data_IF_279010437308
#
_entry.id   IF_279010437308
#
_cell.length_a   1.000
_cell.length_b   1.000
_cell.length_c   1.000
_cell.angle_alpha   90.00
_cell.angle_beta   90.00
_cell.angle_gamma   90.00
#
_symmetry.space_group_name_H-M   'P 1'
#
loop_
_entity.id
_entity.type
_entity.pdbx_description
1 polymer ?
#
# COMPACT_ATOMS: atom_id res chain seq x y z
N UNK A 1 -4.08 -7.75 -2.40
CA UNK A 1 -4.78 -7.52 -3.98
C UNK A 1 -4.35 -8.91 -4.43
N UNK A 2 -4.72 -9.36 -5.34
CA UNK A 2 -4.37 -10.71 -5.89
C UNK A 2 -3.83 -10.09 -7.18
N UNK A 3 -2.56 -10.84 -7.70
CA UNK A 3 -2.20 -10.20 -9.01
C UNK A 3 -3.40 -9.86 -10.19
N UNK A 4 -3.97 -11.21 -10.31
CA UNK A 4 -5.00 -10.96 -11.16
C UNK A 4 -6.26 -10.24 -11.21
N UNK A 5 -6.17 -9.59 -10.24
CA UNK A 5 -6.91 -7.91 -10.32
C UNK A 5 -6.10 -7.00 -10.37
N UNK A 6 -5.17 -7.15 -10.48
CA UNK A 6 -4.39 -5.90 -10.66
C UNK A 6 -5.06 -4.89 -11.79
N UNK A 7 -4.77 -3.54 -11.30
CA UNK A 7 -5.82 -2.78 -12.44
C UNK A 7 -5.06 -1.59 -12.18
N UNK A 8 -5.04 -0.98 -13.02
CA UNK A 8 -4.42 0.47 -13.03
C UNK A 8 -5.78 1.76 -12.74
N UNK A 9 -5.85 2.84 -12.30
CA UNK A 9 -6.78 3.52 -12.02
C UNK A 9 -7.84 3.74 -13.23
N UNK A 10 -7.74 3.17 -14.85
CA UNK A 10 -8.96 3.01 -16.12
C UNK A 10 -9.48 1.82 -15.86
N UNK A 11 -8.74 0.82 -15.32
CA UNK A 11 -8.77 -0.40 -15.38
C UNK A 11 -8.83 -1.25 -16.38
N UNK A 12 -7.70 -0.99 -16.84
CA UNK A 12 -6.82 -2.03 -17.50
C UNK A 12 -5.62 -2.76 -17.02
N UNK A 13 -5.54 -3.81 -17.24
CA UNK A 13 -4.67 -4.56 -17.01
C UNK A 13 -2.96 -4.38 -17.78
N UNK A 14 -2.11 -4.70 -17.15
CA UNK A 14 -0.50 -4.28 -17.51
C UNK A 14 -0.55 -5.12 -19.27
N UNK A 15 -0.85 -6.13 -19.10
CA UNK A 15 -0.91 -6.31 -20.90
C UNK A 15 -2.02 -5.64 -21.75
N UNK A 16 -3.01 -4.36 -20.99
CA UNK A 16 -3.80 -3.84 -22.29
C UNK A 16 -2.88 -2.55 -22.82
N UNK A 17 -2.99 -2.33 -23.86
CA UNK A 17 -2.46 -0.76 -24.61
C UNK A 17 -3.09 0.21 -23.69
N UNK A 18 -2.10 1.20 -23.44
CA UNK A 18 -1.68 2.51 -22.73
C UNK A 18 -2.22 2.21 -21.13
N UNK A 19 -1.77 1.05 -20.44
CA UNK A 19 -2.00 0.80 -18.96
C UNK A 19 -0.88 1.90 -18.66
N UNK A 20 -1.50 2.60 -16.99
CA UNK A 20 -0.55 3.29 -16.34
C UNK A 20 0.06 2.48 -15.25
N UNK A 21 1.25 1.91 -15.36
CA UNK A 21 1.99 1.72 -14.20
C UNK A 21 2.18 2.59 -13.15
N UNK A 22 1.78 3.93 -12.85
CA UNK A 22 1.60 4.58 -11.94
C UNK A 22 0.51 5.32 -11.54
N UNK A 23 -0.34 4.86 -11.40
CA UNK A 23 -1.79 4.25 -11.06
C UNK A 23 -2.27 2.62 -11.19
N UNK A 24 -2.94 3.08 -9.78
CA UNK A 24 -3.68 1.51 -9.49
C UNK A 24 -5.37 1.86 -8.95
N UNK A 25 -6.08 1.06 -9.63
CA UNK A 25 -7.59 0.55 -9.17
C UNK A 25 -7.73 0.31 -7.85
N UNK A 26 -8.01 0.93 -6.67
CA UNK A 26 -8.57 0.68 -5.68
C UNK A 26 -10.24 0.63 -5.28
N UNK A 27 -10.55 -0.19 -4.58
CA UNK A 27 -12.37 -0.29 -4.54
C UNK A 27 -12.32 1.19 -3.46
N UNK A 28 -13.31 1.46 -3.69
CA UNK A 28 -14.09 2.57 -3.17
C UNK A 28 -14.75 2.52 -2.65
N UNK A 29 -15.34 1.52 -2.11
CA UNK A 29 -16.23 0.88 -1.55
C UNK A 29 -16.66 0.30 0.34
N UNK A 30 -16.09 0.87 0.66
CA UNK A 30 -15.53 0.60 2.10
C UNK A 30 -16.16 -0.74 2.67
N UNK A 31 -17.34 -1.81 1.86
CA UNK A 31 -17.68 -2.61 2.33
C UNK A 31 -16.90 -3.77 1.75
N UNK A 32 -15.95 -3.01 0.79
CA UNK A 32 -14.78 -3.97 0.65
C UNK A 32 -13.83 -4.64 1.51
N UNK A 33 -13.50 -3.66 2.81
CA UNK A 33 -12.69 -3.60 3.73
C UNK A 33 -13.52 -4.26 4.27
N UNK A 34 -14.80 -4.30 4.91
CA UNK A 34 -15.52 -4.99 5.84
C UNK A 34 -14.51 -6.66 6.60
N UNK A 35 -14.70 -6.85 5.86
CA UNK A 35 -14.13 -8.20 6.23
C UNK A 35 -12.70 -8.39 6.77
N UNK A 36 -11.52 -7.41 6.11
CA UNK A 36 -10.30 -7.47 6.83
C UNK A 36 -10.05 -6.36 8.00
N UNK A 37 -10.53 -6.88 9.15
CA UNK A 37 -10.17 -6.15 10.77
C UNK A 37 -8.97 -5.25 10.26
N UNK A 38 -9.06 -4.12 10.36
CA UNK A 38 -7.98 -3.07 11.22
C UNK A 38 -7.53 -2.24 9.22
N UNK A 39 -8.09 -3.20 8.54
CA UNK A 39 -7.50 -2.67 7.16
C UNK A 39 -8.26 -1.42 6.78
N UNK A 40 -9.49 -0.58 7.65
CA UNK A 40 -10.25 -0.08 7.43
C UNK A 40 -10.21 1.48 8.50
N UNK A 41 -8.71 2.07 8.66
CA UNK A 41 -8.28 2.41 9.92
C UNK A 41 -7.90 3.95 8.94
N UNK A 42 -8.33 4.69 9.49
CA UNK A 42 -7.81 6.54 8.83
C UNK A 42 -7.30 6.53 8.26
N UNK A 43 -6.31 6.51 8.62
CA UNK A 43 -4.57 6.29 8.09
C UNK A 43 -4.31 5.30 7.05
N UNK A 44 -4.94 3.95 6.56
CA UNK A 44 -4.98 3.12 6.03
C UNK A 44 -5.96 3.45 4.89
N UNK A 45 -6.91 4.46 5.02
CA UNK A 45 -7.56 4.65 3.64
C UNK A 45 -6.69 5.96 3.16
N UNK A 46 -6.10 6.98 3.70
CA UNK A 46 -5.17 7.72 3.43
C UNK A 46 -4.05 6.74 2.23
N UNK A 47 -3.43 6.10 3.35
CA UNK A 47 -2.42 5.09 2.54
C UNK A 47 -3.16 4.41 1.04
N UNK A 48 -4.17 4.21 1.10
CA UNK A 48 -5.19 3.40 -0.21
C UNK A 48 -5.47 4.48 -1.24
N UNK A 49 -5.53 6.08 -0.94
CA UNK A 49 -5.75 6.76 -1.51
C UNK A 49 -4.86 7.44 -2.24
N UNK A 50 -3.32 7.20 -1.77
CA UNK A 50 -2.33 8.01 -2.04
C UNK A 50 -1.51 7.04 -3.61
N UNK A 51 -1.99 5.55 -2.65
CA UNK A 51 -0.83 4.26 -3.77
C UNK A 51 -2.04 4.18 -4.86
N UNK A 52 -3.54 4.69 -4.74
CA UNK A 52 -4.19 4.94 -6.53
C UNK A 52 -4.20 5.76 -7.08
N UNK A 53 -3.39 6.73 -6.80
CA UNK A 53 -2.48 7.91 -7.68
C UNK A 53 -0.89 7.82 -8.02
N UNK A 54 -0.54 7.00 -7.25
CA UNK A 54 1.10 6.79 -6.73
C UNK A 54 1.70 5.77 -6.98
N UNK A 55 1.04 4.59 -7.33
CA UNK A 55 1.18 3.69 -7.31
C UNK A 55 2.96 2.88 -7.80
N UNK A 56 3.61 3.45 -8.37
CA UNK A 56 5.17 4.01 -8.98
C UNK A 56 6.13 4.34 -7.93
N UNK A 57 5.53 5.02 -6.89
CA UNK A 57 6.43 5.19 -5.79
C UNK A 57 6.18 4.46 -3.96
N UNK A 58 6.88 4.71 -3.31
CA UNK A 58 7.17 4.03 -1.94
C UNK A 58 6.28 4.99 -1.07
N UNK A 59 5.44 4.94 -0.25
CA UNK A 59 4.62 5.23 0.62
C UNK A 59 5.24 5.27 2.14
N UNK A 60 5.89 6.87 2.55
CA UNK A 60 6.57 6.84 3.47
C UNK A 60 5.11 7.67 4.86
N UNK A 61 4.83 7.34 5.71
CA UNK A 61 3.48 7.52 6.57
C UNK A 61 4.25 7.68 7.90
N UNK A 62 4.29 9.23 7.85
CA UNK A 62 4.99 9.68 9.38
C UNK A 62 4.31 9.43 10.70
N UNK A 63 4.49 8.62 11.75
CA UNK A 63 3.33 8.34 12.46
C UNK A 63 4.71 8.83 13.51
N UNK A 64 4.28 10.04 14.51
CA UNK A 64 4.96 10.60 15.86
C UNK A 64 6.20 10.61 14.87
N UNK A 65 7.38 9.94 15.79
CA UNK A 65 8.42 10.13 15.62
C UNK A 65 9.03 9.03 14.24
N UNK A 66 8.60 8.36 13.71
CA UNK A 66 8.90 7.32 12.86
C UNK A 66 8.12 7.32 11.23
N UNK A 67 8.81 6.76 10.22
CA UNK A 67 8.24 6.66 9.09
C UNK A 67 7.89 4.99 9.16
N UNK A 68 6.55 4.69 8.69
CA UNK A 68 5.94 3.81 9.06
C UNK A 68 5.95 3.20 6.86
N UNK A 69 6.11 2.00 6.61
CA UNK A 69 5.64 1.95 5.55
C UNK A 69 5.06 0.67 5.60
N UNK A 70 3.60 0.41 4.90
CA UNK A 70 2.69 -0.72 4.88
C UNK A 70 3.26 -1.60 2.94
N UNK A 71 1.92 -2.90 3.38
CA UNK A 71 1.84 -3.67 2.54
C UNK A 71 2.94 -4.00 1.45
N UNK A 72 3.03 -3.79 0.15
CA UNK A 72 4.04 -4.00 -0.88
C UNK A 72 5.37 -3.11 -0.85
N UNK A 73 5.06 -2.06 -0.48
CA UNK A 73 5.92 -0.93 -0.09
C UNK A 73 6.69 -1.63 1.32
N UNK A 74 6.37 -2.53 2.23
CA UNK A 74 7.13 -2.91 3.59
C UNK A 74 7.88 -3.87 2.96
N UNK A 75 7.58 -5.01 2.09
CA UNK A 75 8.77 -5.75 1.49
C UNK A 75 9.79 -5.09 0.65
N UNK A 76 9.22 -4.21 -0.16
CA UNK A 76 10.12 -4.06 -0.69
C UNK A 76 11.61 -2.74 0.15
N UNK A 77 10.83 -2.42 0.58
CA UNK A 77 11.76 -1.85 2.19
C UNK A 77 12.69 -2.82 2.91
N UNK A 78 11.70 -3.71 3.60
CA UNK A 78 12.69 -4.61 4.29
C UNK A 78 13.37 -5.66 3.40
N UNK A 79 13.34 -5.97 2.17
CA UNK A 79 14.15 -6.63 1.12
C UNK A 79 15.61 -5.49 0.53
N UNK A 80 15.26 -4.39 0.41
CA UNK A 80 16.38 -3.45 -0.11
C UNK A 80 17.26 -3.05 1.27
N UNK A 81 16.90 -2.10 2.17
CA UNK A 81 17.12 -1.65 3.30
C UNK A 81 17.14 -2.41 4.44
N UNK A 82 16.95 -4.09 4.56
CA UNK A 82 17.19 -4.77 5.98
C UNK A 82 16.80 -4.24 7.13
N UNK A 83 15.34 -3.36 6.75
CA UNK A 83 14.57 -2.95 8.03
C UNK A 83 13.88 -4.15 8.58
N UNK A 84 12.78 -4.47 9.54
CA UNK A 84 12.83 -5.44 10.43
C UNK A 84 11.05 -5.43 10.73
N UNK A 85 10.32 -6.39 10.50
CA UNK A 85 9.45 -6.69 10.23
C UNK A 85 8.43 -6.42 11.79
N UNK A 86 7.12 -5.60 11.88
CA UNK A 86 6.86 -5.09 13.33
C UNK A 86 6.19 -6.40 13.51
N UNK A 87 6.65 -7.40 14.47
CA UNK A 87 5.66 -8.59 14.40
C UNK A 87 4.23 -8.89 15.28
N UNK A 88 3.49 -8.13 15.63
CA UNK A 88 2.35 -7.89 15.78
C UNK A 88 1.42 -7.81 15.16
N UNK A 89 0.90 -7.12 13.70
CA UNK A 89 0.02 -6.71 13.01
C UNK A 89 -0.56 -7.62 12.00
N UNK A 90 -1.36 -7.80 11.85
CA UNK A 90 -1.97 -9.13 10.35
C UNK A 90 -1.86 -8.12 8.92
N UNK A 91 -0.71 -6.79 9.21
CA UNK A 91 -0.74 -6.07 8.01
C UNK A 91 0.78 -5.99 8.23
N UNK A 92 1.42 -6.81 7.08
CA UNK A 92 3.00 -6.18 6.48
C UNK A 92 3.56 -5.08 6.75
N UNK A 93 3.95 -4.89 7.83
CA UNK A 93 4.94 -3.05 7.88
C UNK A 93 5.97 -3.16 8.50
N UNK A 94 7.00 -2.07 8.13
CA UNK A 94 8.05 -1.95 8.92
C UNK A 94 8.01 -0.56 8.89
N UNK A 95 9.65 0.02 9.62
CA UNK A 95 9.37 1.51 9.91
C UNK A 95 10.77 1.53 10.77
N UNK A 96 11.37 3.29 10.38
CA UNK A 96 12.40 3.60 11.18
C UNK A 96 12.53 5.16 11.45
N UNK A 97 12.85 5.73 12.72
CA UNK A 97 12.98 6.47 13.36
C UNK A 97 13.45 7.55 12.33
N UNK A 98 12.70 8.88 12.42
CA UNK A 98 12.81 10.11 11.64
C UNK A 98 14.50 10.68 11.75
N UNK A 99 15.52 9.83 12.74
CA UNK A 99 16.60 10.33 13.08
C UNK A 99 17.09 9.25 13.24
#
# INVERSE_FOLDING_TARGET
>A
MRPENFRDAQGLRPTDPGFNQGTMWVPTDPAVYKNEPGHNTPMLMQYWKLKAQHFDKVALFKVGKFYEIFYYDAFMAQRTCGLKWMSHDKKPHVGFPET
#
